data_IF_800735143224
#
_entry.id   IF_800735143224
#
_cell.length_a   1.000
_cell.length_b   1.000
_cell.length_c   1.000
_cell.angle_alpha   90.00
_cell.angle_beta   90.00
_cell.angle_gamma   90.00
#
_symmetry.space_group_name_H-M   'P 1'
#
loop_
_entity.id
_entity.type
_entity.pdbx_description
1 polymer ?
#
# COMPACT_ATOMS: atom_id res chain seq x y z
N UNK A 1 -8.16 -11.31 -8.53
CA UNK A 1 -8.91 -11.84 -7.48
C UNK A 1 -8.94 -10.44 -6.35
N UNK A 2 -8.01 -9.79 -5.91
CA UNK A 2 -8.37 -8.69 -5.40
C UNK A 2 -9.52 -7.70 -5.93
N UNK A 3 -9.48 -7.28 -7.10
CA UNK A 3 -10.99 -6.57 -7.59
C UNK A 3 -12.41 -7.57 -7.06
N UNK A 4 -12.21 -8.59 -7.92
CA UNK A 4 -13.85 -8.98 -7.09
C UNK A 4 -13.71 -9.42 -5.61
N UNK A 5 -12.79 -9.67 -5.08
CA UNK A 5 -12.62 -9.47 -3.65
C UNK A 5 -13.16 -7.93 -2.96
N UNK A 6 -12.84 -6.61 -3.57
CA UNK A 6 -13.86 -5.55 -3.55
C UNK A 6 -15.39 -5.50 -3.47
N UNK A 7 -15.67 -6.50 -4.64
CA UNK A 7 -17.06 -6.62 -5.01
C UNK A 7 -17.95 -6.83 -4.07
N UNK A 8 -17.17 -7.58 -2.89
CA UNK A 8 -18.00 -8.24 -1.76
C UNK A 8 -18.37 -7.27 -0.87
N UNK A 9 -19.98 -7.24 -0.63
CA UNK A 9 -20.37 -5.58 0.40
C UNK A 9 -20.13 -6.47 1.39
N UNK A 10 -19.24 -5.86 2.24
CA UNK A 10 -18.75 -5.92 3.90
C UNK A 10 -18.40 -4.26 4.23
N UNK A 11 -18.73 -4.17 5.59
CA UNK A 11 -18.57 -2.53 6.36
C UNK A 11 -17.41 -2.69 6.62
N UNK A 12 -16.21 -2.71 5.95
CA UNK A 12 -14.79 -3.11 6.92
C UNK A 12 -13.94 -4.02 6.10
N UNK A 13 -12.62 -3.36 5.89
CA UNK A 13 -11.25 -3.91 5.51
C UNK A 13 -11.09 -5.05 5.80
N UNK A 14 -10.27 -6.38 5.47
CA UNK A 14 -9.18 -7.61 6.22
C UNK A 14 -7.78 -7.22 5.27
N UNK A 15 -7.31 -6.96 6.50
CA UNK A 15 -5.43 -7.01 6.24
C UNK A 15 -5.09 -8.83 6.85
N UNK A 16 -4.05 -9.51 6.42
CA UNK A 16 -3.79 -10.72 7.20
C UNK A 16 -2.27 -10.13 7.51
N UNK A 17 -2.10 -10.61 9.11
CA UNK A 17 -0.61 -10.40 9.73
C UNK A 17 0.57 -11.20 9.78
N UNK A 18 0.92 -11.45 9.48
CA UNK A 18 1.99 -12.88 8.92
C UNK A 18 3.06 -13.31 10.02
N UNK A 19 3.06 -12.30 10.59
CA UNK A 19 3.74 -12.50 11.75
C UNK A 19 3.28 -12.88 13.05
N UNK A 20 2.01 -12.62 13.35
CA UNK A 20 1.09 -13.02 14.18
C UNK A 20 0.10 -14.13 13.93
N UNK A 21 0.31 -14.83 12.02
CA UNK A 21 -0.94 -15.38 12.01
C UNK A 21 -2.33 -15.14 12.04
N UNK A 22 -2.63 -13.82 11.95
CA UNK A 22 -4.11 -13.62 12.38
C UNK A 22 -4.33 -12.40 11.59
N UNK A 23 -5.91 -12.02 11.36
CA UNK A 23 -6.24 -11.12 10.61
C UNK A 23 -6.57 -9.62 11.20
N UNK A 24 -6.70 -8.14 10.94
CA UNK A 24 -6.80 -7.24 11.33
C UNK A 24 -8.49 -7.00 10.97
N UNK A 25 -9.18 -6.24 11.39
CA UNK A 25 -10.05 -5.34 10.59
C UNK A 25 -9.84 -4.30 10.42
N UNK A 26 -10.11 -4.19 9.25
CA UNK A 26 -9.52 -2.41 9.00
C UNK A 26 -10.91 -1.43 9.36
N UNK A 27 -11.61 -1.30 9.86
CA UNK A 27 -13.11 -0.39 10.12
C UNK A 27 -12.90 0.64 10.50
N UNK A 28 -11.82 1.51 11.31
CA UNK A 28 -11.66 2.71 11.53
C UNK A 28 -9.90 3.95 10.85
N UNK A 29 -10.41 4.93 11.25
CA UNK A 29 -9.39 5.83 10.68
C UNK A 29 -7.84 5.35 11.29
N UNK A 30 -8.07 5.09 12.89
CA UNK A 30 -6.45 4.69 13.06
C UNK A 30 -6.18 2.92 12.91
N UNK A 31 -6.63 2.39 13.12
CA UNK A 31 -6.10 1.32 12.07
C UNK A 31 -5.90 1.03 10.99
N UNK A 32 -6.21 2.04 10.23
CA UNK A 32 -5.84 2.71 8.21
C UNK A 32 -4.57 2.91 8.75
N UNK A 33 -4.22 4.55 9.79
CA UNK A 33 -3.22 5.02 9.83
C UNK A 33 -1.79 3.90 10.70
N UNK A 34 -2.30 3.24 11.43
CA UNK A 34 -0.97 2.14 11.62
C UNK A 34 -0.92 1.45 10.50
N UNK A 35 -1.94 0.75 9.88
CA UNK A 35 -0.98 0.26 8.92
C UNK A 35 -0.34 1.50 8.06
N UNK A 36 -0.54 2.40 7.58
CA UNK A 36 -0.01 3.06 6.88
C UNK A 36 1.56 3.34 7.55
N UNK A 37 1.48 3.78 8.54
CA UNK A 37 2.89 3.69 9.44
C UNK A 37 3.62 3.02 9.61
N UNK A 38 3.49 1.21 9.31
CA UNK A 38 4.00 0.02 9.08
C UNK A 38 4.37 0.22 7.58
N UNK A 39 3.87 0.71 6.33
CA UNK A 39 4.03 0.85 5.30
C UNK A 39 5.13 1.98 4.96
N UNK A 40 5.11 3.00 5.51
CA UNK A 40 6.46 4.22 5.42
C UNK A 40 7.16 3.66 5.71
N UNK A 41 7.19 2.37 6.48
CA UNK A 41 8.69 1.58 7.51
C UNK A 41 9.36 0.85 6.14
N UNK A 42 8.22 -0.08 5.58
CA UNK A 42 8.63 -0.77 4.38
C UNK A 42 8.86 0.21 3.39
N UNK A 43 8.86 1.55 2.96
CA UNK A 43 8.55 2.35 2.28
C UNK A 43 10.32 2.73 2.15
N UNK A 44 10.54 2.76 3.61
CA UNK A 44 11.84 3.42 3.97
C UNK A 44 12.90 2.16 3.84
N UNK A 45 12.88 0.88 3.93
CA UNK A 45 13.88 -0.20 3.48
C UNK A 45 13.90 -0.15 1.52
N UNK A 46 12.51 0.08 1.65
CA UNK A 46 12.91 0.00 -0.06
C UNK A 46 13.60 1.22 -0.67
N UNK A 47 13.70 2.02 -0.37
CA UNK A 47 14.35 3.33 -0.45
C UNK A 47 16.13 3.16 -0.60
N UNK A 48 16.72 2.83 0.72
CA UNK A 48 17.44 1.81 1.36
C UNK A 48 17.90 0.97 0.41
N UNK A 49 17.47 0.40 0.09
CA UNK A 49 17.91 -1.12 -0.82
C UNK A 49 18.07 -0.56 -2.20
N UNK A 50 17.49 0.81 -3.04
CA UNK A 50 17.50 1.27 -4.13
C UNK A 50 18.75 2.20 -4.17
N UNK A 51 19.07 2.92 -2.67
CA UNK A 51 20.59 3.44 -2.47
C UNK A 51 21.20 2.96 -3.18
N UNK A 52 21.19 1.67 -2.32
CA UNK A 52 22.70 0.98 -2.33
C UNK A 52 23.01 0.34 -3.41
N UNK A 53 21.84 -0.54 -4.07
CA UNK A 53 21.82 -0.83 -5.39
C UNK A 53 22.53 0.07 -6.42
N UNK A 54 21.78 1.61 -6.19
CA UNK A 54 22.53 2.57 -7.24
C UNK A 54 24.11 2.67 -6.91
N UNK A 55 24.44 2.52 -5.72
CA UNK A 55 26.01 2.89 -5.42
C UNK A 55 26.55 1.76 -5.89
N UNK A 56 26.25 0.70 -6.17
CA UNK A 56 26.81 -0.29 -7.05
C UNK A 56 26.44 -0.78 -8.55
N UNK A 57 25.75 -0.42 -9.07
CA UNK A 57 25.16 -0.65 -10.49
C UNK A 57 24.62 1.27 -10.85
N UNK A 58 25.02 1.83 -11.37
CA UNK A 58 24.35 2.98 -12.33
C UNK A 58 23.14 2.89 -13.37
N UNK A 59 23.42 1.93 -13.51
CA UNK A 59 21.97 1.39 -14.82
C UNK A 59 20.86 1.19 -14.55
N UNK A 60 20.65 1.09 -12.71
CA UNK A 60 19.01 1.49 -12.58
C UNK A 60 18.78 2.36 -12.20
N UNK A 61 17.44 2.56 -13.05
CA UNK A 61 16.35 3.38 -12.98
C UNK A 61 15.76 3.52 -11.74
N UNK A 62 16.33 4.52 -11.06
CA UNK A 62 15.86 4.38 -9.26
C UNK A 62 14.94 5.47 -9.78
N UNK A 63 14.88 6.56 -10.57
CA UNK A 63 13.70 7.44 -10.87
C UNK A 63 12.00 7.33 -11.26
N UNK A 64 12.29 5.97 -12.30
CA UNK A 64 11.15 5.45 -12.75
C UNK A 64 10.59 4.35 -11.62
N UNK A 65 11.28 3.79 -10.66
CA UNK A 65 10.57 3.22 -9.55
C UNK A 65 9.83 4.00 -8.40
N UNK A 66 11.02 5.06 -8.01
CA UNK A 66 10.63 6.32 -7.29
C UNK A 66 9.59 6.74 -7.44
N UNK A 67 8.76 7.05 -9.11
CA UNK A 67 7.58 7.27 -9.34
C UNK A 67 6.28 5.67 -9.22
N UNK A 68 6.93 4.70 -9.49
CA UNK A 68 6.32 4.15 -9.26
C UNK A 68 4.71 4.22 -7.73
N UNK A 69 6.05 4.27 -7.21
CA UNK A 69 5.60 4.75 -5.23
C UNK A 69 5.03 5.83 -4.93
N UNK A 70 5.37 6.94 -5.83
CA UNK A 70 4.19 8.08 -5.77
C UNK A 70 2.74 7.83 -6.17
N UNK A 71 2.51 7.39 -7.45
CA UNK A 71 0.73 7.16 -8.01
C UNK A 71 0.56 6.04 -7.18
N UNK A 72 0.37 5.56 -6.54
CA UNK A 72 -0.39 4.50 -5.76
C UNK A 72 -1.64 4.70 -5.27
N UNK A 73 -2.19 5.80 -4.53
CA UNK A 73 -3.18 6.38 -3.75
C UNK A 73 -4.28 7.12 -4.49
N UNK A 74 -4.87 6.86 -5.80
CA UNK A 74 -6.48 7.54 -5.95
C UNK A 74 -7.71 7.42 -5.25
N UNK A 75 -7.69 8.31 -4.11
CA UNK A 75 -8.96 8.54 -3.84
C UNK A 75 -10.49 8.70 -4.25
N UNK A 76 -10.17 9.00 -5.72
CA UNK A 76 -11.12 9.57 -6.05
C UNK A 76 -12.52 8.48 -5.78
N UNK A 77 -13.21 9.37 -5.16
CA UNK A 77 -14.35 8.48 -4.59
C UNK A 77 -15.57 8.71 -6.51
N UNK A 78 -15.72 7.31 -6.55
CA UNK A 78 -16.96 7.27 -7.45
C UNK A 78 -18.15 7.75 -7.00
N UNK A 79 -18.73 9.04 -7.19
CA UNK A 79 -19.67 9.34 -6.78
C UNK A 79 -20.80 8.60 -7.84
N UNK A 80 -21.22 7.28 -7.40
CA UNK A 80 -22.27 6.48 -8.18
C UNK A 80 -23.17 7.40 -8.33
N UNK A 81 -23.52 8.35 -9.20
CA UNK A 81 -24.98 8.88 -9.43
C UNK A 81 -26.09 7.94 -9.75
N UNK A 82 -26.80 7.87 -8.72
CA UNK A 82 -28.25 7.53 -9.05
C UNK A 82 -28.94 8.39 -9.33
N UNK A 83 -29.68 8.67 -9.99
CA UNK A 83 -30.97 9.41 -10.71
C UNK A 83 -32.12 8.79 -10.07
#
# INVERSE_FOLDING_TARGET
MRNFARQIKRPFGVRYNPYTQSIEILSNAEKIAALVSELRGDLCIVSNALRKIHEQDETVDVEGIANLLHTGLDLTEEKNGDQ
#
